data_IF_561803679415
#
_entry.id   IF_561803679415
#
_cell.length_a   1.000
_cell.length_b   1.000
_cell.length_c   1.000
_cell.angle_alpha   90.00
_cell.angle_beta   90.00
_cell.angle_gamma   90.00
#
_symmetry.space_group_name_H-M   'P 1'
#
loop_
_entity.id
_entity.type
_entity.pdbx_description
1 polymer ?
#
# COMPACT_ATOMS: atom_id res chain seq x y z
N UNK A 1 18.85 29.61 -35.68
CA UNK A 1 20.42 29.97 -35.38
C UNK A 1 20.76 30.57 -34.00
N UNK A 2 21.82 30.26 -33.69
CA UNK A 2 22.08 30.44 -32.36
C UNK A 2 21.70 29.59 -31.05
N UNK A 3 22.64 28.67 -30.94
CA UNK A 3 24.01 28.66 -30.53
C UNK A 3 24.34 28.50 -28.99
N UNK A 4 24.50 27.52 -28.34
CA UNK A 4 25.45 27.44 -27.67
C UNK A 4 25.43 27.76 -26.07
N UNK A 5 25.50 26.77 -25.21
CA UNK A 5 25.46 26.83 -23.65
C UNK A 5 26.66 25.86 -23.29
N UNK A 6 27.59 25.29 -23.89
CA UNK A 6 28.62 24.26 -23.30
C UNK A 6 28.89 24.71 -21.69
N UNK A 7 29.08 23.56 -20.98
CA UNK A 7 30.45 22.96 -20.45
C UNK A 7 30.27 24.18 -18.90
N UNK A 8 30.03 23.41 -17.69
CA UNK A 8 31.05 24.35 -16.66
C UNK A 8 31.87 22.67 -16.14
N UNK A 9 33.03 22.75 -16.56
CA UNK A 9 34.05 21.74 -16.20
C UNK A 9 34.84 22.32 -15.22
N UNK A 10 35.49 22.30 -14.15
CA UNK A 10 36.98 22.59 -13.68
C UNK A 10 36.90 23.83 -12.70
N UNK A 11 36.76 23.33 -11.22
CA UNK A 11 37.36 23.90 -10.12
C UNK A 11 37.70 23.45 -9.17
N UNK A 12 37.96 22.15 -8.98
CA UNK A 12 38.36 21.59 -7.72
C UNK A 12 39.82 20.99 -7.54
N UNK A 13 40.15 21.66 -7.76
CA UNK A 13 42.08 21.52 -7.16
C UNK A 13 42.54 22.76 -6.64
N UNK A 14 42.09 22.85 -5.18
CA UNK A 14 43.03 23.84 -4.06
C UNK A 14 42.82 23.17 -2.68
N UNK A 15 43.72 21.66 -1.47
CA UNK A 15 45.27 22.51 -2.07
C UNK A 15 45.69 21.91 -0.36
N UNK A 16 45.89 20.76 -1.08
CA UNK A 16 46.38 19.90 0.23
C UNK A 16 47.73 20.31 1.04
N UNK A 17 47.46 20.59 2.31
CA UNK A 17 48.75 20.55 2.95
C UNK A 17 49.53 20.32 3.51
N UNK A 18 50.86 20.21 3.01
CA UNK A 18 52.08 19.68 3.27
C UNK A 18 52.73 19.46 4.52
N UNK A 19 52.12 18.68 5.86
CA UNK A 19 52.94 18.31 7.27
C UNK A 19 54.07 18.35 7.23
N UNK A 20 55.31 19.16 7.54
CA UNK A 20 56.68 19.10 7.58
C UNK A 20 57.00 17.42 8.58
N UNK A 21 57.52 16.80 7.76
CA UNK A 21 58.36 15.45 8.29
C UNK A 21 59.15 15.71 9.09
N UNK A 22 59.25 15.45 10.57
CA UNK A 22 60.43 15.19 11.39
C UNK A 22 61.12 14.19 11.13
N UNK A 23 62.44 14.96 11.09
CA UNK A 23 63.58 13.83 11.07
C UNK A 23 63.69 13.15 12.50
N UNK A 24 63.59 11.20 11.80
CA UNK A 24 63.84 10.65 13.18
C UNK A 24 65.39 10.77 13.43
N UNK A 25 66.09 11.00 14.27
CA UNK A 25 67.47 10.73 14.94
C UNK A 25 67.20 9.36 15.24
N UNK A 26 68.37 8.60 14.36
CA UNK A 26 68.99 7.16 14.99
C UNK A 26 69.99 7.31 15.96
N UNK A 27 69.67 7.04 17.52
CA UNK A 27 70.49 7.13 18.46
C UNK A 27 71.38 5.07 18.10
N UNK A 28 72.20 5.58 17.32
CA UNK A 28 73.33 4.81 16.90
C UNK A 28 74.55 5.42 18.44
N UNK A 29 74.95 4.65 18.98
CA UNK A 29 76.05 5.21 19.91
C UNK A 29 76.26 4.70 21.53
N UNK A 30 76.15 3.67 21.67
CA UNK A 30 77.33 3.38 23.21
C UNK A 30 77.81 2.11 22.93
N UNK A 31 78.92 1.39 22.79
CA UNK A 31 79.17 -0.01 23.22
C UNK A 31 79.40 0.13 24.45
N UNK A 32 78.67 -1.58 24.47
CA UNK A 32 78.97 -2.45 26.07
C UNK A 32 79.61 -2.22 27.28
N UNK A 33 79.25 -3.70 28.19
CA UNK A 33 78.27 -4.11 28.16
C UNK A 33 77.78 -4.10 29.75
N UNK A 34 76.27 -5.14 30.24
CA UNK A 34 75.96 -5.44 31.41
C UNK A 34 74.88 -4.66 32.02
N UNK A 35 73.64 -4.66 31.43
CA UNK A 35 72.73 -4.32 33.13
C UNK A 35 71.19 -5.17 32.75
N UNK A 36 70.58 -6.04 33.30
CA UNK A 36 69.94 -6.45 32.97
C UNK A 36 68.40 -5.76 32.76
N UNK A 37 67.82 -5.83 31.75
CA UNK A 37 66.42 -5.11 31.47
C UNK A 37 66.02 -6.00 30.44
N UNK A 38 65.12 -6.57 30.63
CA UNK A 38 63.82 -7.73 30.06
C UNK A 38 63.55 -6.48 28.51
N UNK A 39 64.06 -7.38 27.16
CA UNK A 39 63.78 -6.71 25.76
C UNK A 39 62.29 -7.87 25.99
N UNK A 40 61.18 -7.27 26.95
CA UNK A 40 59.80 -7.64 26.27
C UNK A 40 60.01 -7.64 25.02
N UNK A 41 59.49 -8.52 24.12
CA UNK A 41 58.68 -7.76 22.57
C UNK A 41 58.09 -6.85 23.02
N UNK A 42 58.25 -5.48 22.09
CA UNK A 42 56.60 -4.87 21.88
C UNK A 42 55.16 -5.80 21.34
N UNK A 43 55.05 -6.12 22.75
CA UNK A 43 53.65 -7.16 22.56
C UNK A 43 52.31 -5.78 22.51
N UNK A 44 51.93 -6.11 21.58
CA UNK A 44 50.88 -5.09 21.40
C UNK A 44 49.93 -5.88 22.60
N UNK A 45 49.89 -5.24 23.19
CA UNK A 45 48.78 -4.81 24.44
C UNK A 45 47.54 -4.54 24.19
N UNK A 46 46.79 -5.45 23.57
CA UNK A 46 45.50 -5.14 23.07
C UNK A 46 44.48 -4.52 23.93
N UNK A 47 44.19 -2.86 24.04
CA UNK A 47 43.47 -2.19 24.80
C UNK A 47 42.47 -2.89 25.54
N UNK A 48 42.19 -2.98 26.61
CA UNK A 48 41.56 -4.06 27.96
C UNK A 48 40.19 -3.49 27.32
N UNK A 49 39.62 -4.94 27.87
CA UNK A 49 37.85 -4.81 27.77
C UNK A 49 37.24 -3.35 28.05
N UNK A 50 37.75 -2.88 29.36
CA UNK A 50 37.01 -1.53 29.84
C UNK A 50 37.27 -0.50 28.41
N UNK A 51 38.71 -0.03 28.09
CA UNK A 51 38.32 0.74 26.71
C UNK A 51 37.53 0.40 25.99
N UNK A 52 36.73 -0.43 25.67
CA UNK A 52 35.90 -0.79 24.84
C UNK A 52 34.76 -0.76 25.50
N UNK A 53 34.48 -0.85 26.42
CA UNK A 53 33.42 -0.76 27.66
C UNK A 53 33.16 0.98 27.68
N UNK A 54 33.80 1.68 27.35
CA UNK A 54 33.97 2.83 27.65
C UNK A 54 33.42 3.75 26.42
N UNK A 55 34.17 3.48 25.15
CA UNK A 55 33.48 3.86 23.70
C UNK A 55 32.23 3.39 23.39
N UNK A 56 31.72 2.09 24.14
CA UNK A 56 29.87 1.93 23.90
C UNK A 56 29.25 3.06 24.86
N UNK A 57 29.97 3.15 25.88
CA UNK A 57 29.18 3.81 27.24
C UNK A 57 29.12 5.11 26.44
N UNK A 58 30.05 5.90 26.16
CA UNK A 58 29.80 7.34 25.84
C UNK A 58 28.81 7.54 24.62
N UNK A 59 28.87 6.78 23.64
CA UNK A 59 27.64 7.01 22.62
C UNK A 59 26.10 6.55 23.10
N UNK A 60 25.99 5.54 23.47
CA UNK A 60 25.08 4.95 24.64
C UNK A 60 24.45 5.89 25.47
N UNK A 61 25.22 6.32 26.37
CA UNK A 61 24.92 7.26 27.04
C UNK A 61 24.59 8.85 26.64
N UNK A 62 24.92 9.38 25.56
CA UNK A 62 24.87 10.32 24.91
C UNK A 62 23.13 10.01 23.70
N UNK A 63 23.45 8.73 23.28
CA UNK A 63 21.79 8.58 22.92
C UNK A 63 20.54 8.34 23.80
N UNK A 64 20.66 7.91 24.94
CA UNK A 64 20.03 7.72 25.91
C UNK A 64 19.66 9.15 26.11
N UNK A 65 20.51 10.42 26.51
CA UNK A 65 20.14 11.43 27.05
C UNK A 65 19.81 12.50 26.13
N UNK A 66 19.76 12.07 25.05
CA UNK A 66 19.29 12.60 23.45
C UNK A 66 17.30 12.13 23.17
N UNK A 67 17.65 11.01 23.56
CA UNK A 67 15.92 10.67 23.87
C UNK A 67 15.04 10.40 25.02
N UNK A 68 15.60 11.10 25.84
CA UNK A 68 15.13 11.23 27.50
C UNK A 68 14.93 12.69 27.21
N UNK A 69 16.02 13.83 26.87
CA UNK A 69 15.24 15.46 26.92
C UNK A 69 14.11 15.63 26.23
N UNK A 70 13.65 15.90 27.53
CA UNK A 70 11.95 16.99 27.40
C UNK A 70 12.20 18.48 26.97
N UNK A 71 11.66 18.44 25.67
CA UNK A 71 11.65 20.07 25.11
C UNK A 71 10.56 20.51 25.70
N UNK A 72 10.19 21.58 25.90
CA UNK A 72 8.88 22.50 26.53
C UNK A 72 7.97 22.08 25.65
N UNK A 73 8.23 22.16 23.84
CA UNK A 73 7.19 22.09 23.23
C UNK A 73 6.91 21.10 21.95
N UNK A 74 7.48 19.99 22.28
CA UNK A 74 7.95 18.87 21.52
C UNK A 74 7.47 17.64 22.99
N UNK A 75 6.03 16.51 22.67
CA UNK A 75 6.03 15.25 23.41
C UNK A 75 7.15 14.41 23.28
N UNK A 76 7.64 13.26 24.14
CA UNK A 76 8.61 13.12 24.49
C UNK A 76 9.12 11.63 23.06
N UNK A 77 10.35 11.72 22.75
CA UNK A 77 10.39 10.78 21.51
C UNK A 77 9.84 9.37 21.56
N UNK A 78 9.68 8.94 23.15
CA UNK A 78 8.95 7.30 23.09
C UNK A 78 7.43 7.60 22.75
N UNK A 79 6.98 8.53 23.06
CA UNK A 79 5.41 8.93 22.94
C UNK A 79 5.18 9.02 21.56
N UNK A 80 5.69 9.94 20.78
CA UNK A 80 5.52 9.92 19.52
C UNK A 80 5.97 8.87 18.71
N UNK A 81 6.42 8.05 19.03
CA UNK A 81 6.96 6.18 18.55
C UNK A 81 5.64 5.30 18.65
N UNK A 82 4.92 5.43 19.99
CA UNK A 82 3.97 5.31 20.20
C UNK A 82 2.59 5.96 19.50
N UNK A 83 2.65 6.97 19.71
CA UNK A 83 1.33 7.79 18.92
C UNK A 83 1.17 7.00 17.31
N UNK A 84 2.49 7.28 16.84
CA UNK A 84 2.86 7.15 15.18
C UNK A 84 2.26 5.50 15.08
N UNK A 85 2.47 4.29 16.08
CA UNK A 85 1.89 3.25 16.14
C UNK A 85 0.05 2.60 16.15
N UNK A 86 -0.39 3.87 17.26
CA UNK A 86 -1.20 3.84 17.48
C UNK A 86 -2.48 3.93 16.42
N UNK A 87 -1.94 5.24 15.98
CA UNK A 87 -2.56 6.02 14.78
C UNK A 87 -2.70 5.11 13.57
N UNK A 88 -1.71 4.37 13.45
CA UNK A 88 -1.28 3.12 12.19
C UNK A 88 -2.22 2.36 12.42
N UNK A 89 -2.38 1.86 14.00
CA UNK A 89 -3.32 0.50 14.36
C UNK A 89 -4.86 1.18 14.04
N UNK A 90 -5.49 2.28 14.73
CA UNK A 90 -6.57 2.49 14.12
C UNK A 90 -7.23 2.72 13.01
N UNK A 91 -6.41 3.01 12.17
CA UNK A 91 -6.62 3.35 10.25
C UNK A 91 -6.53 1.68 9.70
N UNK A 92 -6.39 0.93 10.44
CA UNK A 92 -6.03 -0.70 10.20
C UNK A 92 -7.48 -1.02 10.71
N UNK A 93 -7.72 -0.84 12.15
CA UNK A 93 -8.95 -0.74 12.45
C UNK A 93 -10.17 -0.45 11.62
N UNK A 94 -10.19 1.14 11.58
CA UNK A 94 -11.44 1.67 10.82
C UNK A 94 -11.16 0.90 9.46
N UNK A 95 -10.52 0.63 8.39
CA UNK A 95 -10.90 0.05 7.26
C UNK A 95 -11.27 -1.81 7.41
N UNK A 96 -10.70 -2.43 8.54
CA UNK A 96 -11.58 -3.64 8.44
C UNK A 96 -12.75 -3.40 9.01
N UNK A 97 -13.26 -2.56 10.13
CA UNK A 97 -14.57 -2.31 10.09
C UNK A 97 -15.49 -2.06 9.03
N UNK A 98 -15.00 -1.36 8.32
CA UNK A 98 -15.78 -0.82 6.85
C UNK A 98 -15.96 -2.13 6.37
N UNK A 99 -14.98 -2.85 6.16
CA UNK A 99 -15.18 -4.27 5.65
C UNK A 99 -16.24 -5.29 5.86
N UNK A 100 -16.00 -5.00 7.18
CA UNK A 100 -16.95 -6.29 8.48
C UNK A 100 -18.56 -5.70 7.65
N UNK A 101 -18.47 -4.12 7.84
CA UNK A 101 -20.18 -3.99 7.67
C UNK A 101 -20.68 -4.33 5.94
N UNK A 102 -19.54 -3.65 5.39
CA UNK A 102 -20.14 -4.04 3.80
C UNK A 102 -20.23 -5.33 3.20
N UNK A 103 -19.65 -6.79 4.43
CA UNK A 103 -19.75 -8.12 4.16
C UNK A 103 -20.99 -8.50 5.14
N UNK A 104 -21.25 -7.76 6.11
CA UNK A 104 -22.48 -8.00 6.83
C UNK A 104 -24.04 -7.59 5.78
N UNK A 105 -23.73 -6.15 5.41
CA UNK A 105 -24.74 -5.51 4.26
C UNK A 105 -24.95 -6.76 3.42
N UNK A 106 -24.15 -7.15 2.75
CA UNK A 106 -23.93 -8.04 1.64
C UNK A 106 -24.21 -9.21 1.34
N UNK A 107 -24.43 -9.76 3.17
CA UNK A 107 -25.26 -11.04 3.74
C UNK A 107 -26.28 -10.31 3.78
N UNK A 108 -26.72 -9.37 3.97
CA UNK A 108 -28.23 -9.48 4.30
C UNK A 108 -28.93 -9.12 3.34
N UNK A 109 -28.62 -8.45 2.33
CA UNK A 109 -29.33 -8.49 0.81
C UNK A 109 -29.02 -9.61 0.24
N UNK A 110 -28.11 -10.28 0.31
CA UNK A 110 -28.26 -12.01 -0.29
C UNK A 110 -29.37 -12.75 0.39
N UNK A 111 -29.50 -12.79 1.59
CA UNK A 111 -30.45 -13.46 2.55
C UNK A 111 -32.34 -13.16 1.89
N UNK A 112 -32.11 -11.58 1.61
CA UNK A 112 -33.41 -10.83 1.28
C UNK A 112 -33.78 -10.82 0.02
N UNK A 113 -33.24 -11.14 -1.01
CA UNK A 113 -33.07 -11.86 -2.62
C UNK A 113 -33.44 -13.43 -2.45
N UNK A 114 -32.66 -14.37 -1.83
CA UNK A 114 -32.75 -15.77 -1.76
C UNK A 114 -34.18 -15.91 -1.08
N UNK A 115 -34.90 -15.15 -0.16
CA UNK A 115 -36.11 -15.21 0.60
C UNK A 115 -37.03 -14.42 -0.58
N UNK A 116 -37.18 -13.64 -1.52
CA UNK A 116 -38.09 -13.11 -2.41
C UNK A 116 -38.56 -14.14 -3.43
N UNK A 117 -40.01 -14.51 -3.57
CA UNK A 117 -40.05 -14.51 -4.92
C UNK A 117 -39.79 -14.65 -6.10
N UNK A 118 -39.29 -15.25 -7.02
CA UNK A 118 -38.68 -14.28 -8.31
C UNK A 118 -40.02 -14.17 -8.64
N UNK A 119 -39.58 -12.92 -9.73
CA UNK A 119 -40.79 -12.53 -10.55
C UNK A 119 -41.34 -12.71 -11.44
N UNK A 120 -42.67 -13.01 -11.63
CA UNK A 120 -42.90 -14.43 -12.51
C UNK A 120 -43.44 -13.43 -13.64
N UNK A 121 -43.39 -12.13 -13.97
CA UNK A 121 -43.61 -11.21 -14.90
C UNK A 121 -42.81 -10.93 -15.98
N UNK A 122 -42.66 -11.00 -17.28
CA UNK A 122 -41.94 -10.67 -18.33
C UNK A 122 -41.63 -9.18 -17.64
N UNK A 123 -40.41 -8.41 -17.95
CA UNK A 123 -40.42 -6.70 -17.65
C UNK A 123 -40.90 -6.48 -19.21
N UNK A 124 -41.59 -5.51 -19.42
CA UNK A 124 -42.15 -4.89 -20.60
C UNK A 124 -42.46 -3.41 -20.12
N UNK A 125 -41.92 -2.58 -20.92
CA UNK A 125 -41.87 -0.94 -20.86
C UNK A 125 -43.35 -0.74 -20.30
N UNK A 126 -44.45 -0.91 -21.25
CA UNK A 126 -45.95 -0.90 -21.28
C UNK A 126 -46.39 -1.68 -21.09
N UNK A 127 -46.85 -2.65 -19.99
CA UNK A 127 -47.58 -3.41 -19.95
C UNK A 127 -49.39 -3.51 -20.49
N UNK A 128 -49.35 -2.01 -19.81
CA UNK A 128 -51.16 -0.99 -19.93
C UNK A 128 -51.84 -1.83 -20.76
N UNK A 129 -50.79 -1.17 -22.29
CA UNK A 129 -51.16 -1.17 -23.40
C UNK A 129 -51.11 -2.56 -24.52
N UNK A 130 -50.28 -3.67 -23.91
CA UNK A 130 -50.95 -4.92 -24.07
C UNK A 130 -52.42 -5.59 -23.84
N UNK A 131 -52.43 -5.21 -22.54
CA UNK A 131 -53.80 -5.46 -21.64
C UNK A 131 -54.74 -4.77 -21.64
N UNK A 132 -54.76 -3.54 -22.90
CA UNK A 132 -55.79 -3.08 -22.46
C UNK A 132 -57.34 -3.43 -24.02
N UNK A 133 -58.42 -4.21 -22.71
CA UNK A 133 -59.38 -4.76 -23.06
C UNK A 133 -60.37 -5.82 -21.60
N UNK A 134 -61.69 -5.09 -21.61
CA UNK A 134 -62.62 -6.56 -20.79
C UNK A 134 -62.28 -7.70 -21.43
N UNK A 135 -62.13 -8.80 -20.74
CA UNK A 135 -62.05 -9.92 -20.81
C UNK A 135 -63.37 -10.24 -21.05
N UNK A 136 -63.97 -9.99 -20.55
CA UNK A 136 -65.67 -9.86 -21.03
C UNK A 136 -66.51 -9.30 -22.13
N UNK A 137 -67.28 -10.36 -22.79
CA UNK A 137 -67.82 -9.61 -23.49
C UNK A 137 -67.77 -8.79 -25.03
N UNK A 138 -66.46 -9.47 -25.20
CA UNK A 138 -66.05 -8.87 -26.94
C UNK A 138 -66.30 -9.60 -27.84
N UNK A 139 -66.83 -8.64 -29.13
CA UNK A 139 -67.41 -9.52 -29.97
C UNK A 139 -65.83 -10.04 -30.52
N UNK A 140 -65.58 -11.15 -31.00
CA UNK A 140 -64.97 -12.11 -31.64
C UNK A 140 -64.50 -11.11 -32.83
N UNK A 141 -62.42 -11.17 -32.68
CA UNK A 141 -61.85 -10.80 -33.86
C UNK A 141 -62.03 -9.22 -33.45
N UNK A 142 -62.33 -8.64 -32.30
CA UNK A 142 -62.18 -7.00 -32.02
C UNK A 142 -60.61 -7.48 -31.18
N UNK A 143 -59.81 -8.44 -30.70
CA UNK A 143 -58.72 -8.52 -30.16
C UNK A 143 -57.79 -8.93 -30.80
N UNK A 144 -56.74 -8.69 -30.90
CA UNK A 144 -55.75 -9.37 -31.65
C UNK A 144 -55.08 -10.46 -31.21
N UNK A 145 -54.69 -11.32 -30.92
CA UNK A 145 -53.81 -12.66 -30.63
C UNK A 145 -52.94 -12.28 -30.27
N UNK A 146 -52.24 -12.02 -29.07
CA UNK A 146 -50.69 -11.57 -28.35
C UNK A 146 -49.98 -12.61 -28.06
N UNK A 147 -50.13 -14.14 -27.97
CA UNK A 147 -49.37 -15.16 -28.13
C UNK A 147 -48.11 -15.09 -28.38
N UNK A 148 -48.02 -14.78 -29.89
CA UNK A 148 -46.74 -14.97 -30.46
C UNK A 148 -45.89 -13.86 -29.79
N UNK A 149 -46.01 -12.37 -29.66
CA UNK A 149 -45.49 -11.27 -28.85
C UNK A 149 -44.59 -11.42 -27.34
N UNK A 150 -46.21 -12.06 -26.53
CA UNK A 150 -45.67 -12.86 -25.23
C UNK A 150 -44.34 -13.80 -25.43
N UNK A 151 -44.28 -14.80 -25.97
CA UNK A 151 -43.13 -15.22 -26.56
C UNK A 151 -42.09 -15.43 -27.19
N UNK A 152 -42.07 -14.22 -27.79
CA UNK A 152 -40.86 -13.04 -28.20
C UNK A 152 -40.18 -12.81 -26.85
N UNK A 153 -41.16 -11.93 -25.99
CA UNK A 153 -40.38 -11.41 -25.10
C UNK A 153 -40.09 -12.45 -23.74
N UNK A 154 -40.91 -13.40 -23.78
CA UNK A 154 -40.36 -14.26 -22.95
C UNK A 154 -38.71 -15.12 -23.34
N UNK A 155 -38.96 -15.56 -24.69
CA UNK A 155 -37.42 -15.82 -25.32
C UNK A 155 -36.18 -14.44 -24.77
N UNK A 156 -36.43 -13.43 -25.30
CA UNK A 156 -35.70 -12.66 -25.02
C UNK A 156 -35.08 -11.94 -23.51
N UNK A 157 -36.41 -12.05 -22.65
CA UNK A 157 -35.49 -12.08 -21.45
C UNK A 157 -35.08 -13.43 -21.01
N UNK A 158 -35.25 -14.75 -21.24
CA UNK A 158 -34.59 -16.11 -21.01
C UNK A 158 -33.26 -15.97 -21.80
N UNK A 159 -32.91 -15.13 -22.62
CA UNK A 159 -31.86 -15.13 -23.72
C UNK A 159 -30.82 -13.96 -22.78
N UNK A 160 -31.61 -12.79 -22.48
CA UNK A 160 -30.87 -12.06 -21.18
C UNK A 160 -30.32 -12.58 -20.42
N UNK A 161 -31.09 -13.31 -19.96
CA UNK A 161 -30.48 -14.40 -17.95
C UNK A 161 -29.47 -15.05 -18.93
N UNK A 162 -29.86 -16.26 -19.45
CA UNK A 162 -28.71 -17.31 -19.69
C UNK A 162 -27.36 -16.14 -20.28
N UNK A 163 -27.42 -14.98 -21.01
CA UNK A 163 -25.73 -14.22 -20.92
C UNK A 163 -25.67 -13.44 -19.81
N UNK A 164 -26.24 -13.14 -19.23
CA UNK A 164 -26.16 -12.84 -17.81
C UNK A 164 -25.48 -13.96 -16.86
N UNK A 165 -25.96 -14.85 -16.97
CA UNK A 165 -25.16 -16.18 -16.30
C UNK A 165 -23.80 -16.73 -16.37
N UNK A 166 -23.57 -16.62 -18.16
CA UNK A 166 -22.78 -16.99 -18.86
C UNK A 166 -21.37 -15.65 -18.46
N UNK A 167 -21.68 -14.67 -18.71
CA UNK A 167 -21.07 -13.36 -18.15
C UNK A 167 -20.60 -13.57 -16.51
N UNK A 168 -21.20 -14.17 -15.78
CA UNK A 168 -21.06 -14.36 -14.31
C UNK A 168 -20.13 -15.15 -14.23
N UNK A 169 -20.72 -16.73 -15.28
CA UNK A 169 -19.66 -17.85 -14.93
C UNK A 169 -17.81 -17.92 -15.85
N UNK A 170 -17.66 -16.21 -16.56
CA UNK A 170 -16.71 -16.05 -17.02
C UNK A 170 -16.11 -14.43 -16.14
N UNK A 171 -16.68 -14.02 -15.15
CA UNK A 171 -16.30 -13.51 -14.44
C UNK A 171 -15.96 -11.57 -14.91
N UNK A 172 -16.97 -11.69 -16.13
CA UNK A 172 -17.07 -10.37 -17.02
C UNK A 172 -18.57 -9.54 -16.94
N UNK A 173 -19.31 -10.07 -15.64
CA UNK A 173 -20.19 -8.88 -15.34
C UNK A 173 -20.06 -7.79 -14.98
N UNK A 174 -20.28 -6.89 -15.56
CA UNK A 174 -20.13 -5.21 -15.15
C UNK A 174 -20.52 -4.67 -13.61
N UNK A 175 -21.08 -5.14 -13.37
CA UNK A 175 -21.17 -5.36 -11.56
C UNK A 175 -19.63 -5.87 -10.89
N UNK A 176 -19.31 -6.84 -11.12
CA UNK A 176 -18.25 -7.32 -10.27
C UNK A 176 -16.94 -7.06 -11.44
N UNK A 177 -16.83 -6.37 -12.10
CA UNK A 177 -15.47 -5.44 -12.81
C UNK A 177 -14.98 -5.07 -12.20
N UNK A 178 -13.47 -5.00 -11.53
CA UNK A 178 -12.81 -3.97 -10.36
C UNK A 178 -13.16 -2.80 -11.51
N UNK A 179 -13.76 -1.83 -10.51
CA UNK A 179 -14.00 -0.56 -10.69
C UNK A 179 -12.50 0.22 -11.53
N UNK A 180 -12.37 0.41 -12.66
CA UNK A 180 -11.27 1.19 -12.65
C UNK A 180 -10.89 2.04 -12.00
N UNK A 181 -9.60 2.22 -11.26
CA UNK A 181 -9.57 2.98 -10.22
C UNK A 181 -9.24 4.37 -10.56
N UNK A 182 -10.18 4.79 -10.35
CA UNK A 182 -10.62 5.98 -10.77
C UNK A 182 -9.28 6.86 -9.84
N UNK A 183 -7.95 7.28 -10.54
CA UNK A 183 -6.95 7.97 -10.54
C UNK A 183 -7.03 9.28 -9.41
N UNK A 184 -7.68 9.38 -8.38
CA UNK A 184 -7.73 10.67 -7.97
C UNK A 184 -6.59 11.07 -7.58
N UNK A 185 -6.74 12.63 -7.10
CA UNK A 185 -5.56 13.26 -6.89
C UNK A 185 -4.61 12.92 -6.48
N UNK A 186 -3.45 12.62 -6.92
CA UNK A 186 -2.18 11.70 -6.27
C UNK A 186 -1.44 12.90 -5.01
N UNK A 187 -2.49 12.41 -4.09
CA UNK A 187 -2.02 12.40 -2.77
C UNK A 187 0.16 11.25 -2.42
N UNK A 188 0.92 12.33 -2.91
CA UNK A 188 2.20 12.18 -2.40
C UNK A 188 3.01 10.55 -2.30
N UNK A 189 2.85 10.81 -3.62
CA UNK A 189 4.02 9.52 -3.92
C UNK A 189 3.94 8.26 -3.46
N UNK A 190 2.81 7.41 -3.12
CA UNK A 190 2.50 6.18 -2.99
C UNK A 190 1.76 5.42 -4.25
N UNK A 191 2.53 4.74 -5.61
CA UNK A 191 1.46 4.08 -6.36
C UNK A 191 0.83 2.48 -5.36
N UNK A 192 -0.24 2.29 -5.03
CA UNK A 192 -0.19 1.36 -4.28
C UNK A 192 -0.90 0.56 -5.58
N UNK A 193 0.40 -0.67 -6.14
CA UNK A 193 0.18 -1.49 -7.14
C UNK A 193 -1.23 -2.35 -6.51
N UNK A 194 -2.26 -2.70 -7.35
CA UNK A 194 -3.35 -3.43 -7.14
C UNK A 194 -3.00 -4.99 -7.46
N UNK A 195 -3.37 -5.68 -6.34
CA UNK A 195 -2.18 -6.87 -6.53
C UNK A 195 -4.05 -7.96 -6.91
N UNK A 196 -4.37 -7.73 -8.34
CA UNK A 196 -5.81 -8.50 -9.01
C UNK A 196 -4.78 -10.23 -8.49
N UNK A 197 -5.58 -10.55 -7.54
CA UNK A 197 -5.75 -12.07 -6.98
C UNK A 197 -6.07 -12.41 -8.09
N UNK A 198 -5.41 -13.66 -8.98
CA UNK A 198 -6.20 -14.83 -9.49
C UNK A 198 -7.15 -15.64 -9.22
N UNK A 199 -8.76 -15.29 -9.48
CA UNK A 199 -9.72 -15.76 -9.46
C UNK A 199 -9.70 -17.69 -8.81
N UNK A 200 -10.63 -17.58 -8.03
CA UNK A 200 -11.03 -19.23 -7.34
C UNK A 200 -11.34 -19.87 -8.49
#
# INVERSE_FOLDING_TARGET
MQSLRRTAVSAARKGRPTIPSQSRRYATGHDEPKGHSHAEQATTESMGGAFWGCLALFPAGWALYTVTRQDPNKPLYLTQLIDKYTEAQDVLAAKNDIHTRIMEQAGSDRLLFMSSKPQEFVDMRFPEIMNQGSPYNVPAGSQVNMDKVIAKFQKEAYEDNERKLQELREGRLKAEEPIEEMVGPRYRGYQMKAVTRPGF
#
